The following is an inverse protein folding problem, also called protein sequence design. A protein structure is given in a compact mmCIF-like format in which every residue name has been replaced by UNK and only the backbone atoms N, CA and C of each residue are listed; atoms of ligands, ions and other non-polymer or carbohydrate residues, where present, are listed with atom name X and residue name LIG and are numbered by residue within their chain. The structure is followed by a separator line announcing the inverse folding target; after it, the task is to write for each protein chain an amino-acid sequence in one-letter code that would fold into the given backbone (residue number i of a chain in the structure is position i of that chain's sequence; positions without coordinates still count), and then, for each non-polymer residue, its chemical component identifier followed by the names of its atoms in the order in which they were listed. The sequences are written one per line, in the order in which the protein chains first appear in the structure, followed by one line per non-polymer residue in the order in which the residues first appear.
data_IF_896473399298
#
_entry.id   IF_896473399298
#
_cell.length_a   1.000
_cell.length_b   1.000
_cell.length_c   1.000
_cell.angle_alpha   90.00
_cell.angle_beta   90.00
_cell.angle_gamma   90.00
#
_symmetry.space_group_name_H-M   'P 1'
#
loop_
_entity.id
_entity.type
_entity.pdbx_description
1 polymer ?
#
# COMPACT_ATOMS: atom_id res chain seq x y z
N UNK A 1 12.16 27.13 22.70
CA UNK A 1 11.86 25.84 22.12
C UNK A 1 10.78 25.35 21.91
N UNK A 2 10.86 24.78 20.36
CA UNK A 2 9.41 24.46 19.61
C UNK A 2 8.91 22.82 19.76
N UNK A 3 8.22 22.96 20.90
CA UNK A 3 7.64 21.50 20.91
C UNK A 3 7.04 20.64 19.91
N UNK A 4 8.02 19.79 19.08
CA UNK A 4 7.65 19.40 17.81
C UNK A 4 6.32 17.78 18.12
N UNK A 5 5.40 18.44 18.12
CA UNK A 5 4.25 17.57 18.23
C UNK A 5 4.99 16.21 17.35
N UNK A 6 4.85 15.22 17.96
CA UNK A 6 4.86 14.22 17.22
C UNK A 6 3.83 13.09 16.41
N UNK A 7 3.73 13.78 15.08
CA UNK A 7 2.52 13.47 14.51
C UNK A 7 2.59 12.09 13.76
N UNK A 8 3.70 11.65 13.63
CA UNK A 8 3.62 10.29 13.40
C UNK A 8 4.14 9.39 14.11
N UNK A 9 3.42 8.50 14.39
CA UNK A 9 3.17 6.90 15.16
C UNK A 9 4.43 6.18 14.29
N UNK A 10 5.08 5.61 14.78
CA UNK A 10 6.15 4.51 14.29
C UNK A 10 5.12 3.19 13.27
N UNK A 11 5.04 3.75 12.06
CA UNK A 11 4.48 2.94 11.20
C UNK A 11 4.97 1.30 10.85
N UNK A 12 6.24 1.27 11.66
CA UNK A 12 7.24 0.21 11.61
C UNK A 12 6.97 -0.99 12.45
N UNK A 13 6.22 -0.82 13.28
CA UNK A 13 5.61 -1.70 14.33
C UNK A 13 4.18 -2.36 13.22
N UNK A 14 4.49 -2.69 12.45
CA UNK A 14 3.36 -4.06 12.08
C UNK A 14 3.05 -5.04 12.93
N UNK A 15 1.37 -4.57 13.99
CA UNK A 15 1.73 -5.11 15.15
C UNK A 15 1.10 -6.71 15.10
N UNK A 16 1.64 -7.56 14.11
CA UNK A 16 2.06 -8.95 14.11
C UNK A 16 2.65 -9.50 14.37
N UNK A 17 3.61 -10.26 14.96
CA UNK A 17 4.39 -11.47 15.33
C UNK A 17 4.58 -12.00 13.82
N UNK A 18 5.02 -11.57 13.11
CA UNK A 18 5.40 -12.22 11.83
C UNK A 18 6.62 -13.28 12.63
N UNK A 19 5.83 -14.58 12.51
CA UNK A 19 7.51 -15.68 12.97
C UNK A 19 8.51 -15.46 12.24
N UNK A 20 8.10 -15.68 11.06
CA UNK A 20 9.49 -14.85 10.19
C UNK A 20 9.35 -13.56 9.39
N UNK A 21 10.34 -12.76 9.85
CA UNK A 21 10.33 -11.65 9.17
C UNK A 21 11.52 -11.72 8.36
N UNK A 22 11.03 -11.79 7.20
CA UNK A 22 12.30 -11.63 6.08
C UNK A 22 12.14 -9.99 6.03
N UNK A 23 13.58 -9.66 6.12
CA UNK A 23 13.95 -8.07 5.53
C UNK A 23 14.15 -8.47 4.00
N UNK A 24 13.09 -8.72 3.15
CA UNK A 24 13.50 -8.08 1.68
C UNK A 24 13.91 -7.07 1.81
N UNK A 25 15.01 -6.55 1.13
CA UNK A 25 16.27 -5.23 1.01
C UNK A 25 15.15 -4.55 0.26
N UNK A 26 14.08 -4.44 -0.10
CA UNK A 26 13.02 -3.81 -0.74
C UNK A 26 12.15 -2.70 0.70
N UNK A 27 11.87 -3.74 1.42
CA UNK A 27 11.42 -2.94 2.83
C UNK A 27 12.33 -1.71 3.36
N UNK A 28 13.86 -1.82 3.83
CA UNK A 28 14.89 -1.12 3.57
C UNK A 28 15.22 -0.09 2.80
N UNK A 29 14.57 -0.12 1.59
CA UNK A 29 14.78 1.05 0.48
C UNK A 29 13.61 2.27 0.85
N UNK A 30 12.44 1.84 1.30
CA UNK A 30 11.61 2.60 1.59
C UNK A 30 11.57 3.61 3.07
N UNK A 31 11.56 4.95 2.88
CA UNK A 31 11.87 5.66 4.09
C UNK A 31 11.32 5.70 5.05
N UNK A 32 11.53 5.96 6.25
CA UNK A 32 10.50 5.28 7.60
C UNK A 32 8.87 6.03 7.50
N UNK A 33 9.62 7.44 7.50
CA UNK A 33 8.87 8.71 7.19
C UNK A 33 7.80 8.33 5.87
N UNK A 34 7.51 7.89 5.10
CA UNK A 34 7.01 7.16 4.12
C UNK A 34 5.68 7.05 3.98
N UNK A 35 4.71 7.83 3.31
CA UNK A 35 3.61 7.34 3.70
C UNK A 35 3.07 6.41 3.08
N UNK A 36 3.45 6.00 2.30
CA UNK A 36 3.64 4.35 1.64
C UNK A 36 3.35 3.43 2.82
N UNK A 37 4.12 3.71 4.04
CA UNK A 37 4.08 2.71 5.05
C UNK A 37 2.65 2.49 5.62
N UNK A 38 2.29 3.88 6.29
CA UNK A 38 0.77 3.90 7.08
C UNK A 38 -0.37 3.60 5.71
N UNK A 39 -0.32 3.25 4.32
CA UNK A 39 -1.09 3.26 3.49
C UNK A 39 -1.34 1.00 3.11
N UNK A 40 -0.03 0.61 3.38
CA UNK A 40 0.05 -0.85 3.39
C UNK A 40 -0.40 -1.13 4.81
N UNK A 41 -0.12 -0.53 6.28
CA UNK A 41 -0.54 -1.44 7.23
C UNK A 41 -2.20 -0.74 7.14
N UNK A 42 -2.59 0.05 6.39
CA UNK A 42 -4.43 0.38 6.72
C UNK A 42 -5.58 -0.86 5.46
N UNK A 43 -4.41 -0.80 4.05
CA UNK A 43 -4.84 -1.95 3.94
C UNK A 43 -4.76 -3.62 3.76
N UNK A 44 -3.78 -3.39 4.83
CA UNK A 44 -3.49 -4.88 5.73
C UNK A 44 -4.80 -5.46 6.38
N UNK A 45 -5.88 -4.39 6.88
CA UNK A 45 -6.03 -4.52 7.89
C UNK A 45 -7.71 -4.25 7.46
N UNK A 46 -7.71 -4.22 5.70
CA UNK A 46 -8.71 -4.46 5.26
C UNK A 46 -8.79 -5.56 4.48
N UNK A 47 -10.63 -6.17 4.48
CA UNK A 47 -11.24 -7.01 4.18
C UNK A 47 -11.53 -6.91 2.23
N UNK A 48 -10.69 -7.70 1.67
CA UNK A 48 -10.62 -7.44 0.19
C UNK A 48 -12.10 -8.65 -0.23
N UNK A 49 -13.08 -9.48 0.69
CA UNK A 49 -13.69 -10.01 -0.32
C UNK A 49 -14.97 -9.65 -1.17
N UNK A 50 -15.31 -8.62 -0.78
CA UNK A 50 -16.28 -7.88 -1.64
C UNK A 50 -15.39 -7.63 -2.83
N UNK A 51 -14.03 -6.98 -3.03
CA UNK A 51 -13.33 -6.50 -3.95
C UNK A 51 -12.74 -8.35 -4.71
N UNK A 52 -12.64 -9.51 -4.14
CA UNK A 52 -12.54 -10.18 -4.97
C UNK A 52 -13.39 -11.09 -5.64
N UNK A 53 -14.84 -10.80 -4.94
CA UNK A 53 -15.83 -11.30 -5.77
C UNK A 53 -15.98 -10.02 -7.04
N UNK A 54 -15.76 -9.09 -7.29
CA UNK A 54 -16.44 -8.41 -8.33
C UNK A 54 -15.26 -9.07 -9.78
N UNK A 55 -13.86 -9.24 -8.88
CA UNK A 55 -13.40 -10.01 -10.42
C UNK A 55 -13.82 -11.31 -10.53
N UNK A 56 -13.91 -11.77 -11.95
CA UNK A 56 -14.67 -12.77 -12.59
C UNK A 56 -13.66 -14.55 -12.11
N UNK A 57 -14.35 -15.00 -11.29
CA UNK A 57 -13.84 -16.44 -10.99
C UNK A 57 -13.64 -17.54 -12.09
N UNK A 58 -14.13 -16.83 -13.00
CA UNK A 58 -13.86 -17.99 -14.57
C UNK A 58 -13.37 -16.49 -15.86
N UNK A 59 -12.83 -17.37 -16.22
CA UNK A 59 -12.23 -16.63 -17.64
C UNK A 59 -10.38 -16.01 -18.06
N UNK A 60 -10.24 -15.01 -18.42
CA UNK A 60 -9.19 -15.07 -18.40
C UNK A 60 -8.34 -14.13 -16.90
N UNK A 61 -7.65 -14.97 -16.47
CA UNK A 61 -6.84 -14.19 -14.85
C UNK A 61 -6.16 -12.70 -15.40
N UNK A 62 -6.58 -12.06 -14.43
CA UNK A 62 -5.97 -10.67 -14.45
C UNK A 62 -4.22 -10.84 -14.52
N UNK A 63 -3.99 -9.60 -14.80
CA UNK A 63 -2.55 -9.60 -15.01
C UNK A 63 -1.74 -9.68 -13.89
N UNK A 64 -2.59 -9.14 -13.35
CA UNK A 64 -1.82 -8.41 -11.93
C UNK A 64 -2.90 -8.70 -10.41
N UNK A 65 -2.42 -8.52 -9.38
CA UNK A 65 -3.58 -9.49 -8.48
C UNK A 65 -4.23 -8.13 -7.97
N UNK A 66 -5.76 -8.05 -8.15
CA UNK A 66 -6.51 -6.99 -7.45
C UNK A 66 -6.43 -6.64 -6.21
N UNK A 67 -6.03 -7.16 -5.18
CA UNK A 67 -5.38 -5.96 -4.15
C UNK A 67 -4.42 -5.43 -4.35
N UNK A 68 -3.42 -5.99 -4.80
CA UNK A 68 -2.01 -5.07 -5.55
C UNK A 68 -2.56 -3.69 -6.31
N UNK A 69 -3.68 -4.00 -7.35
CA UNK A 69 -3.68 -2.73 -8.13
C UNK A 69 -4.66 -2.10 -7.09
N UNK A 70 -5.63 -2.73 -5.99
CA UNK A 70 -6.46 -1.96 -5.51
C UNK A 70 -5.21 -0.83 -4.76
N UNK A 71 -4.38 -1.47 -3.48
CA UNK A 71 -3.02 -0.72 -3.00
C UNK A 71 -2.96 0.53 -4.04
N UNK A 72 -2.46 0.43 -5.29
CA UNK A 72 -1.62 1.35 -5.98
C UNK A 72 -2.97 2.22 -6.78
N UNK A 73 -3.98 2.17 -6.77
CA UNK A 73 -5.08 3.03 -6.95
C UNK A 73 -5.36 3.97 -5.47
N UNK A 74 -5.89 3.19 -4.61
CA UNK A 74 -6.02 3.85 -3.55
C UNK A 74 -4.85 4.84 -2.98
N UNK A 75 -3.33 4.30 -3.29
CA UNK A 75 -2.24 5.25 -2.96
C UNK A 75 -2.35 6.46 -3.96
N UNK A 76 -2.59 6.28 -4.78
CA UNK A 76 -2.27 7.37 -5.95
C UNK A 76 -3.45 8.42 -6.01
N UNK A 77 -4.54 8.05 -5.87
CA UNK A 77 -5.90 8.55 -5.23
C UNK A 77 -5.25 9.65 -3.48
N UNK A 78 -5.00 8.96 -2.68
CA UNK A 78 -4.14 9.98 -1.63
C UNK A 78 -3.28 11.31 -2.13
N UNK A 79 -2.74 10.36 -3.18
CA UNK A 79 -1.68 12.18 -3.56
C UNK A 79 -2.64 12.71 -4.63
N UNK A 80 -3.75 12.60 -4.86
CA UNK A 80 -4.44 13.45 -5.35
C UNK A 80 -4.31 13.32 -7.22
N UNK A 81 -4.02 11.77 -7.82
CA UNK A 81 -3.83 11.17 -8.95
C UNK A 81 -4.84 10.61 -9.23
N UNK A 82 -6.24 10.73 -10.03
CA UNK A 82 -6.71 10.17 -10.24
C UNK A 82 -6.84 9.58 -11.89
N UNK A 83 -6.15 10.00 -12.77
CA UNK A 83 -5.87 9.23 -14.26
C UNK A 83 -4.74 8.39 -14.46
N UNK A 84 -5.18 6.76 -15.14
CA UNK A 84 -4.82 5.72 -15.16
C UNK A 84 -3.61 6.27 -16.38
N UNK A 85 -3.23 7.07 -16.63
CA UNK A 85 -1.93 7.64 -17.69
C UNK A 85 -1.29 8.02 -16.45
N UNK A 86 -2.09 9.18 -15.38
CA UNK A 86 -1.37 10.07 -14.28
C UNK A 86 -0.51 8.56 -13.61
N UNK A 87 -1.24 7.85 -13.09
CA UNK A 87 -0.32 6.78 -11.90
C UNK A 87 0.49 6.16 -12.61
N UNK A 88 0.31 5.58 -14.01
CA UNK A 88 1.55 4.93 -15.31
C UNK A 88 2.58 5.85 -15.17
N UNK A 89 2.35 7.52 -15.20
CA UNK A 89 3.74 7.97 -15.15
C UNK A 89 4.49 7.99 -13.53
N UNK A 90 3.56 8.19 -13.07
CA UNK A 90 3.96 8.01 -11.47
C UNK A 90 4.96 6.98 -10.74
N UNK A 91 4.20 5.43 -11.50
CA UNK A 91 4.59 4.44 -11.25
C UNK A 91 6.08 4.20 -12.58
N UNK A 92 6.85 5.20 -12.96
CA UNK A 92 7.98 5.13 -13.68
C UNK A 92 9.69 5.84 -13.04
N UNK A 93 9.06 6.44 -11.82
CA UNK A 93 9.70 7.36 -11.08
C UNK A 93 10.97 6.51 -10.55
#
# INVERSE_FOLDING_TARGET
MTNKQITQTQYTQTAANYQLYLPMDVEEMIPMDDSVRLHCLLCERMDYRELLQAYASKGRKPAVDPVILFKVITYAASQKIYSSRGIEKACRR
#
